data_IF_225878517349
#
_entry.id   IF_225878517349
#
_cell.length_a   1.000
_cell.length_b   1.000
_cell.length_c   1.000
_cell.angle_alpha   90.00
_cell.angle_beta   90.00
_cell.angle_gamma   90.00
#
_symmetry.space_group_name_H-M   'P 1'
#
loop_
_entity.id
_entity.type
_entity.pdbx_description
1 polymer ?
#
# COMPACT_ATOMS: atom_id res chain seq x y z
N UNK A 1 -27.89 13.67 5.54
CA UNK A 1 -29.90 13.37 5.81
C UNK A 1 -29.47 13.07 7.86
N UNK A 2 -30.30 13.80 8.18
CA UNK A 2 -30.12 13.63 9.82
C UNK A 2 -31.13 12.48 10.23
N UNK A 3 -31.92 12.89 9.28
CA UNK A 3 -33.54 12.15 9.44
C UNK A 3 -33.24 10.31 10.01
N UNK A 4 -32.08 9.30 9.18
CA UNK A 4 -31.91 8.46 9.12
C UNK A 4 -30.88 8.23 9.66
N UNK A 5 -30.34 6.35 9.87
CA UNK A 5 -28.94 6.34 10.55
C UNK A 5 -28.04 6.88 9.58
N UNK A 6 -26.70 7.30 10.29
CA UNK A 6 -25.53 7.37 9.77
C UNK A 6 -24.90 7.41 8.40
N UNK A 7 -24.94 5.83 8.24
CA UNK A 7 -24.59 4.96 6.97
C UNK A 7 -25.66 5.42 5.84
N UNK A 8 -26.84 5.43 6.16
CA UNK A 8 -28.15 5.39 5.17
C UNK A 8 -28.51 7.22 4.48
N UNK A 9 -27.77 8.30 5.18
CA UNK A 9 -27.80 9.18 4.88
C UNK A 9 -27.02 10.09 4.61
N UNK A 10 -25.74 9.76 3.69
CA UNK A 10 -24.67 9.81 3.18
C UNK A 10 -24.68 9.69 2.01
N UNK A 11 -24.50 11.02 1.10
CA UNK A 11 -23.90 11.31 0.04
C UNK A 11 -22.55 11.64 -1.01
N UNK A 12 -22.02 10.97 -1.88
CA UNK A 12 -21.22 10.94 -1.99
C UNK A 12 -20.48 12.24 -3.58
N UNK A 13 -19.58 12.96 -3.37
CA UNK A 13 -19.24 14.06 -4.73
C UNK A 13 -17.91 13.78 -4.68
N UNK A 14 -17.67 14.07 -6.12
CA UNK A 14 -16.81 14.73 -6.69
C UNK A 14 -15.91 15.86 -6.04
N UNK A 15 -15.03 16.28 -5.56
CA UNK A 15 -15.25 17.79 -5.17
C UNK A 15 -13.74 18.45 -5.77
N UNK A 16 -13.84 19.34 -6.91
CA UNK A 16 -12.48 19.99 -7.27
C UNK A 16 -11.54 20.52 -6.38
N UNK A 17 -10.35 20.52 -6.49
CA UNK A 17 -9.41 21.02 -5.33
C UNK A 17 -9.15 22.49 -5.47
N UNK A 18 -9.48 23.09 -6.68
CA UNK A 18 -9.38 24.36 -7.04
C UNK A 18 -10.94 25.05 -6.39
N UNK A 19 -11.97 24.33 -6.23
CA UNK A 19 -13.65 25.35 -5.67
C UNK A 19 -13.07 25.83 -4.64
N UNK A 20 -13.78 27.29 -4.93
CA UNK A 20 -13.57 28.39 -3.79
C UNK A 20 -14.17 27.85 -2.35
N UNK A 21 -13.17 27.93 -1.51
CA UNK A 21 -13.71 27.65 0.27
C UNK A 21 -12.83 26.58 0.44
N UNK A 22 -11.83 25.82 -0.72
CA UNK A 22 -11.07 24.80 -0.20
C UNK A 22 -9.53 25.11 0.11
N UNK A 23 -8.83 25.19 1.35
CA UNK A 23 -8.12 24.64 1.60
C UNK A 23 -7.03 23.68 2.09
N UNK A 24 -5.88 23.60 1.17
CA UNK A 24 -5.12 22.32 1.37
C UNK A 24 -3.71 22.68 2.24
N UNK A 25 -3.47 21.72 3.54
CA UNK A 25 -2.23 22.03 3.88
C UNK A 25 -1.32 20.88 4.34
N UNK A 26 -0.29 21.06 3.57
CA UNK A 26 0.81 20.22 3.57
C UNK A 26 1.47 19.75 4.99
N UNK A 27 1.09 18.16 5.46
CA UNK A 27 1.65 17.64 6.41
C UNK A 27 3.01 16.66 5.78
N UNK A 28 4.06 16.97 6.52
CA UNK A 28 5.51 16.42 6.04
C UNK A 28 5.30 15.22 7.18
N UNK A 29 5.56 13.84 6.57
CA UNK A 29 5.66 12.66 7.44
C UNK A 29 6.92 12.48 8.00
N UNK A 30 7.26 11.31 8.63
CA UNK A 30 8.10 10.88 9.56
C UNK A 30 9.23 10.23 8.15
N UNK A 31 8.21 9.70 7.26
CA UNK A 31 8.77 8.64 6.21
C UNK A 31 9.40 9.32 4.55
N UNK A 32 9.24 10.93 5.13
CA UNK A 32 8.89 12.08 3.71
C UNK A 32 8.33 11.99 2.81
N UNK A 33 7.29 11.03 3.04
CA UNK A 33 5.88 11.17 2.14
C UNK A 33 5.19 12.40 2.78
N UNK A 34 4.33 13.27 1.77
CA UNK A 34 3.91 14.02 2.26
C UNK A 34 2.81 13.36 2.06
N UNK A 35 1.43 13.75 3.34
CA UNK A 35 0.14 14.06 2.70
C UNK A 35 -0.29 15.28 3.10
N UNK A 36 -1.71 15.45 3.36
CA UNK A 36 -2.45 16.72 3.21
C UNK A 36 -3.59 17.03 4.42
N UNK A 37 -3.88 17.75 5.07
CA UNK A 37 -5.08 18.45 5.51
C UNK A 37 -5.87 19.15 4.71
N UNK A 38 -7.11 18.78 3.97
CA UNK A 38 -7.86 19.44 3.66
C UNK A 38 -9.27 20.08 3.93
N UNK A 39 -9.46 21.37 4.27
CA UNK A 39 -10.43 21.84 4.94
C UNK A 39 -11.41 22.74 3.96
N UNK A 40 -12.45 22.42 4.20
CA UNK A 40 -13.84 22.74 3.47
C UNK A 40 -14.57 23.84 4.10
N UNK A 41 -15.05 25.18 3.41
CA UNK A 41 -15.20 26.32 3.96
C UNK A 41 -16.36 26.50 2.89
N UNK A 42 -17.82 26.79 3.34
CA UNK A 42 -18.65 27.05 2.19
C UNK A 42 -18.55 26.49 0.95
N UNK A 43 -17.89 25.41 0.81
CA UNK A 43 -17.96 24.89 -0.72
C UNK A 43 -19.01 24.34 -1.24
N UNK A 44 -19.23 24.91 -2.55
CA UNK A 44 -20.65 24.85 -3.58
C UNK A 44 -19.70 23.79 -4.27
N UNK A 45 -21.00 22.40 -4.56
CA UNK A 45 -20.36 21.89 -5.67
C UNK A 45 -21.94 21.48 -6.44
N UNK A 46 -21.66 21.62 -7.86
CA UNK A 46 -23.32 21.25 -8.67
C UNK A 46 -23.37 19.79 -8.37
N UNK A 47 -24.70 19.17 -8.35
CA UNK A 47 -24.92 18.03 -8.42
C UNK A 47 -24.50 17.16 -10.04
N UNK A 48 -24.40 17.19 -10.38
CA UNK A 48 -23.57 16.80 -11.62
C UNK A 48 -22.11 16.13 -11.11
N UNK A 49 -21.70 16.76 -10.44
CA UNK A 49 -20.51 15.99 -9.05
C UNK A 49 -21.25 14.62 -8.09
N UNK A 50 -21.63 14.59 -8.42
CA UNK A 50 -22.47 13.71 -7.34
C UNK A 50 -22.04 12.11 -7.96
N UNK A 51 -21.90 11.25 -7.01
CA UNK A 51 -21.22 9.60 -7.33
C UNK A 51 -22.31 8.88 -6.90
N UNK A 52 -23.52 8.19 -7.89
CA UNK A 52 -24.73 7.75 -7.17
C UNK A 52 -26.11 8.69 -7.38
N UNK A 53 -26.72 7.54 -5.90
CA UNK A 53 -28.01 7.83 -5.36
C UNK A 53 -27.78 9.06 -4.35
N UNK A 54 -28.83 9.99 -4.50
CA UNK A 54 -28.66 10.53 -2.68
C UNK A 54 -28.72 9.74 -1.57
N UNK A 55 -27.98 10.03 -0.51
CA UNK A 55 -28.10 8.73 0.92
C UNK A 55 -27.25 7.46 0.57
N UNK A 56 -26.75 7.09 -0.70
CA UNK A 56 -26.06 5.81 -1.26
C UNK A 56 -24.62 6.26 -1.40
N UNK A 57 -24.17 6.80 -0.38
CA UNK A 57 -22.65 7.05 -0.58
C UNK A 57 -22.01 6.11 0.23
N UNK A 58 -22.47 5.24 1.25
CA UNK A 58 -21.93 4.29 1.70
C UNK A 58 -21.75 2.89 0.69
N UNK A 59 -22.59 2.91 -0.14
CA UNK A 59 -22.63 1.98 -1.43
C UNK A 59 -21.16 2.28 -2.59
N UNK A 60 -21.44 3.33 -2.49
CA UNK A 60 -20.36 4.35 -3.38
C UNK A 60 -18.95 4.02 -2.96
N UNK A 61 -18.54 4.07 -1.72
CA UNK A 61 -17.79 4.25 -0.38
C UNK A 61 -17.30 2.78 -0.55
N UNK A 62 -18.11 1.77 -0.17
CA UNK A 62 -17.69 0.95 0.24
C UNK A 62 -17.29 -0.22 -1.58
N UNK A 63 -17.39 0.17 -2.38
CA UNK A 63 -17.18 -0.04 -4.28
C UNK A 63 -16.10 0.38 -4.19
N UNK A 64 -15.39 1.82 -3.95
CA UNK A 64 -14.17 2.03 -3.96
C UNK A 64 -12.89 1.21 -2.79
N UNK A 65 -13.75 0.74 -1.81
CA UNK A 65 -12.90 -0.18 -0.83
C UNK A 65 -12.65 -1.63 -1.55
N UNK A 66 -13.77 -1.75 -1.97
CA UNK A 66 -13.35 -3.23 -1.81
C UNK A 66 -12.12 -3.10 -3.50
N UNK A 67 -11.82 -2.63 -4.45
CA UNK A 67 -11.11 -2.57 -5.38
C UNK A 67 -10.05 -2.11 -4.42
N UNK A 68 -9.86 -1.38 -3.55
CA UNK A 68 -8.24 -0.94 -3.12
C UNK A 68 -7.95 -1.92 -2.18
N UNK A 69 -8.77 -3.01 -1.67
CA UNK A 69 -8.35 -4.56 -1.24
C UNK A 69 -7.70 -5.35 -2.37
N UNK A 70 -8.41 -5.53 -3.42
CA UNK A 70 -7.86 -6.14 -4.86
C UNK A 70 -6.40 -5.95 -4.98
N UNK A 71 -5.85 -5.16 -4.56
CA UNK A 71 -4.46 -4.87 -5.35
C UNK A 71 -3.46 -5.23 -4.09
N UNK A 72 -2.69 -5.66 -4.27
CA UNK A 72 -1.23 -6.90 -3.38
C UNK A 72 0.08 -5.45 -3.43
N UNK A 73 0.53 -5.69 -2.79
CA UNK A 73 1.97 -4.94 -2.81
C UNK A 73 2.91 -5.31 -3.62
N UNK A 74 2.79 -6.33 -4.94
CA UNK A 74 3.80 -7.51 -5.03
C UNK A 74 5.05 -6.49 -5.81
N UNK A 75 4.67 -5.96 -6.66
CA UNK A 75 5.45 -5.27 -7.28
C UNK A 75 6.45 -4.48 -6.43
N UNK A 76 6.12 -3.81 -5.06
CA UNK A 76 6.68 -2.89 -4.40
C UNK A 76 7.89 -3.83 -3.61
N UNK A 77 7.15 -5.11 -3.11
CA UNK A 77 8.13 -5.99 -2.47
C UNK A 77 9.11 -6.86 -3.41
N UNK A 78 8.70 -6.94 -4.45
CA UNK A 78 9.68 -7.30 -5.75
C UNK A 78 10.94 -6.52 -6.06
N UNK A 79 10.47 -5.05 -5.85
CA UNK A 79 11.38 -4.02 -6.03
C UNK A 79 12.34 -3.78 -4.61
N UNK A 80 11.84 -4.38 -3.61
CA UNK A 80 12.44 -4.30 -1.85
C UNK A 80 13.57 -5.52 -1.84
N UNK A 81 12.97 -6.84 -2.43
CA UNK A 81 13.77 -7.68 -2.64
C UNK A 81 14.79 -8.13 -3.66
N UNK A 82 15.00 -7.44 -4.81
CA UNK A 82 15.85 -7.14 -5.58
C UNK A 82 17.07 -5.95 -5.31
N UNK A 83 16.64 -4.82 -4.47
CA UNK A 83 17.47 -4.27 -4.23
C UNK A 83 18.40 -4.58 -3.07
N UNK A 84 17.98 -5.41 -2.15
CA UNK A 84 17.98 -6.02 -0.98
C UNK A 84 19.19 -7.13 -1.15
N UNK A 85 19.04 -8.08 -2.22
CA UNK A 85 19.44 -9.34 -2.99
C UNK A 85 20.76 -8.44 -3.65
N UNK A 86 21.20 -7.14 -4.67
CA UNK A 86 21.61 -6.74 -5.24
C UNK A 86 22.92 -5.94 -3.95
N UNK A 87 22.47 -5.50 -3.14
CA UNK A 87 22.94 -4.92 -1.79
C UNK A 87 24.28 -5.63 -1.51
N UNK A 88 23.18 -7.18 -1.42
CA UNK A 88 24.12 -8.25 -0.72
C UNK A 88 25.11 -8.73 -1.65
N UNK A 89 25.20 -8.36 -2.87
CA UNK A 89 26.56 -9.19 -3.83
C UNK A 89 27.60 -7.53 -3.78
N UNK A 90 27.10 -6.91 -3.57
CA UNK A 90 27.86 -5.23 -3.61
C UNK A 90 28.54 -5.50 -2.03
N UNK A 91 28.07 -5.29 -0.76
CA UNK A 91 28.31 -5.71 0.24
C UNK A 91 29.39 -6.53 0.51
N UNK A 92 30.42 -6.92 1.48
CA UNK A 92 31.35 -7.24 1.94
C UNK A 92 31.63 -7.43 3.28
N UNK A 93 31.56 -8.47 3.67
CA UNK A 93 31.88 -8.89 5.52
C UNK A 93 32.96 -9.83 5.43
N UNK A 94 33.93 -9.49 6.07
CA UNK A 94 35.07 -10.94 6.06
C UNK A 94 35.90 -10.99 4.70
N UNK A 95 35.86 -9.74 3.75
CA UNK A 95 36.30 -10.08 2.31
C UNK A 95 35.65 -10.98 1.86
N UNK A 96 34.39 -11.31 1.98
CA UNK A 96 33.47 -12.12 0.88
C UNK A 96 31.93 -11.36 0.64
N UNK A 97 31.66 -11.31 -0.38
CA UNK A 97 29.72 -10.93 -0.70
C UNK A 97 28.81 -11.31 0.12
N UNK A 98 28.17 -10.39 0.91
CA UNK A 98 26.96 -10.62 1.75
C UNK A 98 26.42 -11.58 1.14
N UNK A 99 25.90 -12.14 -0.08
CA UNK A 99 25.40 -13.54 -0.69
C UNK A 99 25.60 -14.34 -0.57
N UNK A 100 26.85 -14.52 -0.25
CA UNK A 100 27.76 -15.78 0.02
C UNK A 100 27.38 -16.46 1.32
N UNK A 101 26.70 -15.36 2.60
CA UNK A 101 26.53 -15.84 3.87
C UNK A 101 25.00 -16.44 3.27
N UNK A 102 25.10 -17.91 4.67
CA UNK A 102 23.72 -18.47 4.52
C UNK A 102 23.00 -17.79 5.37
N UNK A 103 22.93 -17.25 6.32
CA UNK A 103 21.57 -16.28 7.12
C UNK A 103 21.51 -15.17 5.76
N UNK A 104 21.91 -15.07 5.11
CA UNK A 104 21.34 -13.71 4.12
C UNK A 104 21.18 -14.31 2.86
N UNK A 105 20.98 -15.52 2.52
CA UNK A 105 20.41 -16.31 1.46
C UNK A 105 19.14 -16.98 1.80
N UNK A 106 18.93 -17.55 3.54
CA UNK A 106 17.73 -17.62 4.25
C UNK A 106 16.87 -16.72 3.85
N UNK A 107 17.00 -15.73 4.46
CA UNK A 107 16.42 -14.36 4.97
C UNK A 107 15.77 -14.21 3.44
N UNK A 108 16.56 -13.68 2.12
CA UNK A 108 16.28 -13.25 0.78
C UNK A 108 15.41 -14.31 0.05
N UNK A 109 15.40 -15.20 0.58
CA UNK A 109 14.91 -16.67 -0.12
C UNK A 109 13.85 -16.27 1.08
N UNK A 110 13.41 -16.89 1.97
CA UNK A 110 11.88 -15.94 3.28
C UNK A 110 11.42 -14.93 2.11
N UNK A 111 11.88 -13.71 2.36
CA UNK A 111 10.94 -12.37 1.91
C UNK A 111 10.70 -12.98 -0.02
N UNK A 112 11.62 -13.63 -0.69
CA UNK A 112 11.10 -14.04 -1.83
C UNK A 112 9.72 -14.95 -2.13
N UNK A 113 9.88 -15.65 -0.84
CA UNK A 113 8.93 -16.79 -0.48
C UNK A 113 7.38 -16.09 -0.32
N UNK A 114 6.74 -15.10 0.73
CA UNK A 114 6.22 -14.34 1.54
C UNK A 114 5.81 -13.19 0.07
N UNK A 115 6.69 -13.40 -0.97
CA UNK A 115 6.23 -12.03 -2.51
C UNK A 115 5.70 -13.24 -3.07
N UNK A 116 6.06 -13.99 -3.55
CA UNK A 116 5.12 -15.69 -4.59
C UNK A 116 3.87 -15.46 -3.60
N UNK A 117 4.11 -15.87 -2.38
CA UNK A 117 2.78 -16.38 -1.64
C UNK A 117 1.67 -15.34 -1.76
N UNK A 118 1.89 -13.99 -1.97
CA UNK A 118 1.34 -12.46 -1.50
C UNK A 118 0.47 -12.49 -3.09
N UNK A 119 1.35 -13.10 -4.42
CA UNK A 119 0.68 -13.08 -5.70
C UNK A 119 -0.13 -13.74 -6.05
N UNK A 120 0.26 -15.22 -5.23
CA UNK A 120 -0.69 -16.57 -5.24
C UNK A 120 -2.22 -15.74 -4.40
N UNK A 121 -2.12 -14.93 -3.26
CA UNK A 121 -3.54 -14.64 -3.18
C UNK A 121 -3.93 -13.97 -3.60
N UNK A 122 -3.05 -12.89 -3.85
CA UNK A 122 -4.07 -12.02 -4.38
C UNK A 122 -4.16 -12.40 -5.63
N UNK A 123 -4.09 -13.57 -6.79
CA UNK A 123 -4.60 -13.78 -7.77
C UNK A 123 -5.84 -14.07 -7.32
N UNK A 124 -5.79 -15.37 -6.75
CA UNK A 124 -7.02 -15.91 -5.67
C UNK A 124 -7.89 -15.47 -6.04
N UNK A 125 -7.66 -13.74 -5.17
CA UNK A 125 -9.07 -12.82 -4.49
C UNK A 125 -9.60 -11.94 -6.09
N UNK A 126 -8.87 -11.71 -6.91
CA UNK A 126 -9.09 -11.36 -8.69
C UNK A 126 -10.18 -12.40 -8.69
N UNK A 127 -9.81 -13.66 -8.99
CA UNK A 127 -9.96 -14.97 -9.87
C UNK A 127 -11.32 -15.15 -9.19
N UNK A 128 -11.72 -14.77 -8.07
CA UNK A 128 -13.15 -15.05 -7.31
C UNK A 128 -13.95 -14.02 -7.77
N UNK A 129 -13.41 -12.96 -7.38
CA UNK A 129 -14.23 -11.75 -7.71
C UNK A 129 -14.76 -11.34 -9.33
N UNK A 130 -13.86 -12.05 -10.45
CA UNK A 130 -14.60 -12.54 -11.68
C UNK A 130 -15.24 -13.68 -11.87
N UNK A 131 -15.33 -14.78 -11.23
CA UNK A 131 -15.70 -15.62 -10.80
C UNK A 131 -17.00 -15.62 -9.95
N UNK A 132 -17.71 -14.35 -9.73
CA UNK A 132 -18.80 -14.07 -8.24
C UNK A 132 -19.02 -14.31 -7.32
N UNK A 133 -17.66 -15.26 -6.56
CA UNK A 133 -18.20 -16.26 -5.12
C UNK A 133 -17.94 -15.51 -4.06
N UNK A 134 -19.30 -15.65 -3.47
CA UNK A 134 -19.57 -15.19 -2.19
C UNK A 134 -18.82 -14.70 -1.27
N UNK A 135 -17.59 -15.38 -1.25
CA UNK A 135 -17.07 -15.30 -0.47
C UNK A 135 -16.36 -13.53 0.25
N UNK A 136 -16.17 -12.94 0.63
CA UNK A 136 -15.53 -11.62 0.98
C UNK A 136 -14.13 -11.41 2.13
N UNK A 137 -13.65 -12.85 2.20
CA UNK A 137 -12.74 -12.68 2.72
C UNK A 137 -11.50 -12.67 1.79
N UNK A 138 -11.17 -13.16 0.75
CA UNK A 138 -10.32 -13.49 -0.25
C UNK A 138 -9.60 -12.08 -0.39
N UNK A 139 -10.16 -10.82 -0.68
CA UNK A 139 -9.51 -9.48 -0.95
C UNK A 139 -8.98 -8.77 0.75
N UNK A 140 -9.18 -9.16 1.61
CA UNK A 140 -8.75 -8.73 2.89
C UNK A 140 -7.76 -9.40 3.41
N UNK A 141 -7.82 -11.11 2.89
CA UNK A 141 -6.79 -11.82 3.22
C UNK A 141 -5.78 -11.48 2.50
N UNK A 142 -6.07 -11.43 1.02
CA UNK A 142 -4.78 -10.81 0.57
C UNK A 142 -4.18 -9.57 1.01
N UNK A 143 -4.70 -8.86 1.33
CA UNK A 143 -4.59 -7.25 1.84
C UNK A 143 -3.58 -7.38 2.87
N UNK A 144 -4.27 -8.11 4.27
CA UNK A 144 -3.85 -8.12 5.36
C UNK A 144 -1.91 -9.14 5.16
N UNK A 145 -2.26 -10.30 4.78
CA UNK A 145 -1.22 -11.00 4.04
C UNK A 145 -0.03 -10.63 3.73
N UNK A 146 -0.38 -9.58 2.53
CA UNK A 146 0.92 -9.09 1.92
C UNK A 146 1.10 -7.80 2.59
N UNK A 147 0.74 -7.03 3.38
CA UNK A 147 0.79 -5.84 4.13
C UNK A 147 2.21 -6.07 5.61
N UNK A 148 1.45 -7.28 6.43
CA UNK A 148 2.27 -7.96 7.19
C UNK A 148 3.62 -8.31 6.87
N UNK A 149 3.88 -9.05 5.95
CA UNK A 149 4.59 -9.90 5.21
C UNK A 149 5.64 -8.41 4.66
N UNK A 150 5.47 -7.64 4.17
CA UNK A 150 5.63 -6.50 3.65
C UNK A 150 6.66 -5.74 4.71
N UNK A 151 6.06 -5.29 5.70
CA UNK A 151 6.70 -4.62 6.69
C UNK A 151 8.08 -5.91 7.68
N UNK A 152 7.73 -7.05 7.69
CA UNK A 152 8.73 -7.74 8.29
C UNK A 152 9.63 -8.11 7.59
N UNK A 153 9.81 -8.45 6.24
CA UNK A 153 10.55 -8.66 5.50
C UNK A 153 11.33 -6.86 5.18
N UNK A 154 10.95 -6.19 5.39
CA UNK A 154 11.14 -4.82 5.22
C UNK A 154 12.20 -4.48 6.45
N UNK A 155 11.62 -4.67 7.33
CA UNK A 155 12.44 -4.93 8.52
C UNK A 155 13.70 -5.34 8.55
N UNK A 156 13.10 -6.89 8.48
CA UNK A 156 14.41 -7.43 8.27
C UNK A 156 15.37 -7.78 7.23
N UNK A 157 15.22 -7.33 6.12
CA UNK A 157 16.11 -7.34 5.11
C UNK A 157 16.77 -5.67 5.07
N UNK A 158 16.28 -4.89 5.81
CA UNK A 158 17.11 -3.35 6.34
C UNK A 158 17.75 -4.33 7.14
N UNK A 159 17.50 -4.52 8.31
CA UNK A 159 18.54 -5.18 9.27
C UNK A 159 20.13 -5.91 9.28
N UNK A 160 19.90 -6.61 7.59
CA UNK A 160 20.66 -7.37 7.51
C UNK A 160 21.46 -7.09 6.54
N UNK A 161 21.02 -5.84 5.92
CA UNK A 161 22.13 -4.65 4.99
C UNK A 161 22.84 -3.81 6.06
N UNK A 162 22.26 -3.89 7.05
CA UNK A 162 22.80 -2.63 8.14
C UNK A 162 24.72 -2.64 7.90
N UNK A 163 25.37 -1.87 8.19
CA UNK A 163 24.71 -0.11 8.17
C UNK A 163 24.19 0.64 6.47
N UNK A 164 24.86 -0.09 5.75
CA UNK A 164 24.69 0.45 4.40
C UNK A 164 23.24 0.45 3.76
N UNK A 165 22.14 -0.11 4.32
CA UNK A 165 20.41 0.70 4.26
C UNK A 165 20.16 1.39 4.66
N UNK A 166 20.96 1.89 6.13
CA UNK A 166 20.53 3.37 6.91
C UNK A 166 21.08 4.45 5.86
N UNK A 167 21.58 4.57 5.02
CA UNK A 167 22.34 5.82 4.16
C UNK A 167 21.83 6.14 3.19
N UNK A 168 21.15 7.20 3.03
CA UNK A 168 20.57 8.15 2.04
C UNK A 168 21.30 8.16 0.54
N UNK A 169 22.84 8.25 0.99
CA UNK A 169 23.27 8.46 -0.09
C UNK A 169 22.96 7.77 -1.53
N UNK A 170 23.10 8.19 -3.00
CA UNK A 170 23.63 6.99 -3.67
C UNK A 170 24.88 6.15 -3.95
N UNK A 171 24.97 5.59 -3.78
CA UNK A 171 25.55 4.23 -4.08
C UNK A 171 25.15 2.97 -3.77
N UNK A 172 26.02 1.89 -3.37
CA UNK A 172 25.53 0.81 -3.78
C UNK A 172 24.31 0.56 -2.46
N UNK A 173 24.41 1.51 -1.75
CA UNK A 173 23.68 1.57 -0.30
C UNK A 173 22.56 2.20 -0.48
N UNK A 174 22.38 3.38 -1.40
CA UNK A 174 21.30 4.67 -1.10
C UNK A 174 20.01 3.92 -2.11
N UNK A 175 18.70 3.97 -1.47
CA UNK A 175 17.58 3.81 -2.02
C UNK A 175 17.27 5.28 -2.28
#
# INVERSE_FOLDING_TARGET
NPDVPKHKGLTMFIVPLDAEGIEVQAVHTFQDERTNITYYDGVKVKDSYRLGEVDGGVRVMTGALQLEHGGGFAKTQWAMVRAAEQLCREVRRDGRPLIDNVDAQKRLARSTLHVLLAEVIANRALWAGVQKLPSLAYGPMAKLFSSEKFLADAADLLDLTAPHSLSKRKGPAGF
#
